data_IF_081119378779
#
_entry.id   IF_081119378779
#
_cell.length_a   1.000
_cell.length_b   1.000
_cell.length_c   1.000
_cell.angle_alpha   90.00
_cell.angle_beta   90.00
_cell.angle_gamma   90.00
#
_symmetry.space_group_name_H-M   'P 1'
#
loop_
_entity.id
_entity.type
_entity.pdbx_description
1 polymer ?
#
# COMPACT_ATOMS: atom_id res chain seq x y z
N UNK A 1 6.35 -68.26 -0.66
CA UNK A 1 8.07 -67.26 -1.20
C UNK A 1 7.81 -66.66 -2.47
N UNK A 2 7.25 -65.18 -2.30
CA UNK A 2 7.19 -64.05 -3.19
C UNK A 2 7.71 -63.59 -2.90
N UNK A 3 8.98 -62.74 -3.20
CA UNK A 3 9.53 -61.49 -3.12
C UNK A 3 8.93 -60.34 -2.93
N UNK A 4 8.69 -59.35 -1.94
CA UNK A 4 8.44 -57.81 -1.57
C UNK A 4 9.63 -57.44 -2.87
N UNK A 5 8.72 -56.81 -3.71
CA UNK A 5 9.25 -55.89 -5.08
C UNK A 5 9.83 -54.76 -4.34
N UNK A 6 11.49 -54.62 -3.96
CA UNK A 6 11.85 -53.40 -4.19
C UNK A 6 11.80 -52.31 -5.48
N UNK A 7 11.08 -51.35 -4.88
CA UNK A 7 10.77 -49.76 -6.21
C UNK A 7 11.54 -48.79 -5.30
N UNK A 8 13.03 -49.08 -5.46
CA UNK A 8 13.78 -48.17 -5.56
C UNK A 8 12.40 -46.87 -6.45
N UNK A 9 12.98 -45.70 -5.58
CA UNK A 9 13.06 -44.09 -6.61
C UNK A 9 13.51 -43.36 -5.36
N UNK A 10 14.47 -43.12 -5.65
CA UNK A 10 15.25 -42.03 -5.25
C UNK A 10 15.09 -40.41 -6.08
N UNK A 11 14.71 -40.77 -7.35
CA UNK A 11 13.96 -39.63 -7.96
C UNK A 11 12.46 -39.46 -8.06
N UNK A 12 11.85 -39.93 -7.29
CA UNK A 12 10.26 -39.63 -7.00
C UNK A 12 10.11 -38.93 -5.80
N UNK A 13 11.12 -38.74 -4.36
CA UNK A 13 11.29 -38.08 -3.83
C UNK A 13 11.98 -37.01 -4.36
N UNK A 14 12.90 -36.65 -4.99
CA UNK A 14 13.58 -35.57 -5.31
C UNK A 14 12.36 -34.22 -6.55
N UNK A 15 11.74 -35.38 -7.22
CA UNK A 15 10.29 -34.78 -7.81
C UNK A 15 9.20 -33.99 -6.68
N UNK A 16 8.81 -34.74 -5.39
CA UNK A 16 8.12 -34.32 -4.75
C UNK A 16 9.05 -33.32 -3.72
N UNK A 17 10.17 -32.80 -3.80
CA UNK A 17 10.97 -32.38 -2.91
C UNK A 17 10.87 -31.00 -4.02
N UNK A 18 11.49 -30.94 -5.20
CA UNK A 18 11.32 -30.27 -5.79
C UNK A 18 9.74 -29.17 -6.25
N UNK A 19 8.62 -30.17 -6.19
CA UNK A 19 7.32 -29.96 -5.79
C UNK A 19 6.64 -29.30 -4.55
N UNK A 20 7.84 -29.15 -3.60
CA UNK A 20 7.29 -28.73 -2.24
C UNK A 20 8.02 -27.78 -2.03
N UNK A 21 9.16 -27.46 -2.63
CA UNK A 21 9.94 -25.91 -2.55
C UNK A 21 9.94 -25.32 -3.57
N UNK A 22 9.45 -25.41 -4.77
CA UNK A 22 8.66 -24.52 -5.30
C UNK A 22 6.95 -23.72 -4.96
N UNK A 23 6.36 -24.60 -3.83
CA UNK A 23 5.42 -24.13 -2.91
C UNK A 23 5.98 -22.94 -1.73
N UNK A 24 7.33 -22.67 -1.15
CA UNK A 24 7.79 -21.74 -0.51
C UNK A 24 8.25 -20.65 -0.95
N UNK A 25 9.03 -20.81 -2.17
CA UNK A 25 9.63 -19.47 -3.04
C UNK A 25 8.63 -19.39 -3.73
N UNK A 26 7.73 -18.49 -3.65
CA UNK A 26 6.43 -17.39 -4.51
C UNK A 26 6.93 -16.52 -3.67
N UNK A 27 8.19 -15.41 -4.34
CA UNK A 27 8.31 -14.46 -4.36
C UNK A 27 6.98 -13.48 -4.51
N UNK A 28 6.03 -13.32 -3.22
CA UNK A 28 4.86 -13.01 -3.09
C UNK A 28 5.09 -10.80 -3.56
N UNK A 29 5.15 -10.56 -4.82
CA UNK A 29 5.28 -9.05 -5.09
C UNK A 29 3.98 -9.07 -5.22
N UNK A 30 4.04 -7.50 -3.70
CA UNK A 30 2.63 -7.00 -3.61
C UNK A 30 2.68 -5.55 -3.91
N UNK A 31 1.36 -5.03 -4.23
CA UNK A 31 1.57 -3.76 -4.93
C UNK A 31 0.85 -3.20 -4.31
N UNK A 32 1.89 -2.19 -3.50
CA UNK A 32 1.20 -1.23 -2.59
C UNK A 32 1.39 0.31 -3.76
N UNK A 33 0.03 0.95 -3.35
CA UNK A 33 -0.11 2.34 -3.72
C UNK A 33 -0.20 3.58 -2.60
N UNK A 34 -0.15 4.93 -2.69
CA UNK A 34 -0.06 5.47 -1.32
C UNK A 34 -0.57 7.04 -2.49
N UNK A 35 -1.94 7.34 -2.32
CA UNK A 35 -2.39 8.38 -2.69
C UNK A 35 -3.22 9.41 -1.91
N UNK A 36 -2.77 10.60 -1.97
CA UNK A 36 -3.57 11.55 -1.02
C UNK A 36 -4.91 12.03 -1.09
N UNK A 37 -6.04 12.23 -0.59
CA UNK A 37 -7.36 12.73 -1.06
C UNK A 37 -7.49 13.43 0.68
N UNK A 38 -8.75 14.62 0.35
CA UNK A 38 -9.18 15.53 0.82
C UNK A 38 -10.52 15.18 1.12
N UNK A 39 -11.15 15.37 2.34
CA UNK A 39 -12.51 15.50 2.74
C UNK A 39 -12.86 16.58 3.86
N UNK A 40 -13.90 17.19 3.01
CA UNK A 40 -14.48 18.21 3.62
C UNK A 40 -14.83 18.07 5.39
N UNK A 41 -14.90 19.10 6.03
CA UNK A 41 -15.37 19.13 6.94
C UNK A 41 -17.02 19.13 7.03
N UNK A 42 -17.69 18.56 7.96
CA UNK A 42 -19.25 18.41 8.44
C UNK A 42 -19.62 19.47 8.64
N UNK A 43 -18.78 20.47 9.78
CA UNK A 43 -19.06 21.88 10.13
C UNK A 43 -18.86 22.79 9.60
N UNK A 44 -17.71 22.67 8.77
CA UNK A 44 -17.31 23.50 7.88
C UNK A 44 -16.62 23.11 6.22
N UNK A 45 -17.69 23.86 5.09
CA UNK A 45 -17.43 22.94 4.13
C UNK A 45 -16.27 23.71 3.09
N UNK A 46 -15.73 25.15 4.22
CA UNK A 46 -14.71 25.23 3.74
C UNK A 46 -13.40 25.07 4.08
N UNK A 47 -13.38 24.25 4.79
CA UNK A 47 -12.18 23.71 5.77
C UNK A 47 -12.61 22.29 5.11
N UNK A 48 -11.55 21.64 5.04
CA UNK A 48 -11.03 20.28 4.54
C UNK A 48 -9.86 19.68 5.30
N UNK A 49 -9.87 18.20 5.57
CA UNK A 49 -8.88 17.17 6.03
C UNK A 49 -8.44 16.10 5.15
N UNK A 50 -6.53 16.33 5.50
CA UNK A 50 -5.87 15.32 4.39
C UNK A 50 -6.17 13.98 4.85
N UNK A 51 -6.33 12.74 4.13
CA UNK A 51 -6.03 11.92 3.99
C UNK A 51 -5.09 10.72 3.27
N UNK A 52 -4.33 10.11 3.81
CA UNK A 52 -3.58 9.21 3.21
C UNK A 52 -4.26 7.74 2.64
N UNK A 53 -4.72 7.65 1.75
CA UNK A 53 -5.16 6.39 0.93
C UNK A 53 -3.92 5.63 0.51
N UNK A 54 -4.03 4.55 1.80
CA UNK A 54 -2.93 3.86 1.47
C UNK A 54 -4.02 2.42 0.64
N UNK A 55 -3.59 2.06 -0.60
CA UNK A 55 -4.06 0.41 -1.32
C UNK A 55 -3.00 -0.46 -1.32
N UNK A 56 -3.16 -1.61 -1.14
CA UNK A 56 -3.01 -3.01 -1.12
C UNK A 56 -3.27 -4.27 -1.78
N UNK A 57 -2.79 -4.11 -3.08
CA UNK A 57 -3.47 -5.52 -3.68
C UNK A 57 -5.14 -5.19 -3.35
N UNK A 58 -4.97 -3.96 -4.48
CA UNK A 58 -7.05 -3.58 -4.31
C UNK A 58 -7.91 -3.38 -3.33
N UNK A 59 -7.19 -3.64 -2.19
CA UNK A 59 -7.50 -3.26 -0.80
C UNK A 59 -7.12 -1.83 -0.21
N UNK A 60 -8.07 -1.11 -0.22
CA UNK A 60 -7.79 0.61 0.39
C UNK A 60 -8.12 0.38 1.46
N UNK A 61 -7.19 1.30 2.47
CA UNK A 61 -7.26 2.06 3.74
C UNK A 61 -6.85 3.72 3.88
N UNK A 62 -7.62 4.33 4.22
CA UNK A 62 -7.46 5.54 4.50
C UNK A 62 -6.91 5.94 6.02
N UNK A 63 -5.86 6.74 6.40
CA UNK A 63 -5.42 7.01 7.64
C UNK A 63 -5.50 8.72 7.19
N UNK A 64 -6.08 9.54 8.52
CA UNK A 64 -6.08 11.17 8.63
C UNK A 64 -4.50 11.36 9.11
N UNK A 65 -4.09 12.71 8.33
CA UNK A 65 -2.59 12.95 8.82
C UNK A 65 -2.91 14.51 9.31
N UNK A 66 -4.28 14.41 10.09
CA UNK A 66 -4.93 15.58 10.99
C UNK A 66 -4.51 16.72 10.73
N UNK A 67 -3.87 16.91 9.20
CA UNK A 67 -4.15 18.53 8.73
C UNK A 67 -4.77 19.01 8.37
N UNK A 68 -5.15 20.11 8.60
CA UNK A 68 -6.37 20.99 8.00
C UNK A 68 -5.75 21.77 7.11
N UNK A 69 -6.79 21.88 5.99
CA UNK A 69 -6.64 23.09 4.93
C UNK A 69 -8.21 23.75 4.13
N UNK A 70 -7.47 24.56 3.65
CA UNK A 70 -9.13 25.64 2.97
C UNK A 70 -9.42 24.71 1.54
N UNK A 71 -10.59 24.23 1.21
CA UNK A 71 -10.97 23.17 0.43
C UNK A 71 -10.79 23.63 -0.55
N UNK A 72 -10.50 25.45 -1.29
CA UNK A 72 -9.46 25.60 -2.61
C UNK A 72 -8.44 25.97 -2.54
N UNK A 73 -7.59 25.41 -1.61
CA UNK A 73 -6.03 25.68 -1.99
C UNK A 73 -5.65 24.11 -2.02
N UNK A 74 -6.37 23.35 -2.26
CA UNK A 74 -5.85 22.00 -2.24
C UNK A 74 -5.56 21.71 -4.38
N UNK A 75 -4.93 21.02 -4.48
CA UNK A 75 -4.26 20.76 -5.87
C UNK A 75 -4.47 19.43 -6.06
N UNK A 76 -5.74 18.74 -6.78
CA UNK A 76 -6.03 16.99 -6.32
C UNK A 76 -5.13 16.65 -7.87
N UNK A 77 -4.08 17.13 -8.59
CA UNK A 77 -3.39 16.56 -9.67
C UNK A 77 -2.04 16.52 -9.05
N UNK A 78 -1.65 17.66 -8.18
CA UNK A 78 -0.52 17.16 -7.55
C UNK A 78 -0.57 16.70 -6.06
N UNK A 79 -1.59 16.57 -5.39
CA UNK A 79 -1.52 15.88 -4.25
C UNK A 79 -1.11 16.80 -3.07
N UNK A 80 -1.24 18.03 -3.54
CA UNK A 80 -0.37 19.28 -2.81
C UNK A 80 -1.46 20.48 -2.22
N UNK A 81 -0.82 21.18 -1.83
CA UNK A 81 -1.63 22.93 -0.84
C UNK A 81 -1.26 23.84 -1.63
N UNK A 82 -2.18 24.41 -2.47
CA UNK A 82 -1.54 25.73 -3.24
C UNK A 82 -1.20 26.99 -2.65
N UNK A 83 -0.11 27.28 -2.63
CA UNK A 83 0.43 28.27 -1.40
C UNK A 83 1.89 29.07 -1.92
N UNK A 84 2.27 30.04 -0.73
CA UNK A 84 3.72 29.99 -0.69
C UNK A 84 3.88 30.45 1.18
N UNK A 85 2.99 30.52 1.45
CA UNK A 85 3.28 30.81 3.23
C UNK A 85 3.81 29.70 3.82
N UNK A 86 3.92 30.15 4.34
CA UNK A 86 5.10 29.17 5.58
C UNK A 86 4.38 28.04 5.78
N UNK A 87 3.46 28.03 6.45
CA UNK A 87 1.79 27.09 6.88
C UNK A 87 2.09 26.06 6.06
N UNK A 88 1.79 26.87 4.48
CA UNK A 88 1.47 25.67 3.62
C UNK A 88 2.70 25.07 3.11
N UNK A 89 3.81 25.98 3.14
CA UNK A 89 4.73 25.03 2.65
C UNK A 89 5.22 23.65 3.80
N UNK A 90 5.18 24.00 5.19
CA UNK A 90 5.21 23.06 6.33
C UNK A 90 4.33 21.58 6.07
N UNK A 91 2.60 22.13 5.89
CA UNK A 91 2.17 21.19 5.14
C UNK A 91 2.45 20.18 3.96
N UNK A 92 2.78 20.85 3.46
CA UNK A 92 3.83 20.14 1.79
C UNK A 92 4.68 19.22 2.10
N UNK A 93 5.93 19.72 3.30
CA UNK A 93 6.84 19.02 3.51
C UNK A 93 6.39 17.64 4.36
N UNK A 94 5.39 17.71 5.84
CA UNK A 94 4.49 16.56 5.88
C UNK A 94 4.20 15.68 5.13
N UNK A 95 3.33 16.08 4.02
CA UNK A 95 2.46 15.09 2.67
C UNK A 95 3.43 14.35 2.43
N UNK A 96 5.13 15.04 1.93
CA UNK A 96 5.62 14.65 1.43
C UNK A 96 7.08 13.44 2.15
N UNK A 97 7.00 14.05 3.45
CA UNK A 97 7.61 13.58 4.56
C UNK A 97 6.61 11.69 4.68
N UNK A 98 5.36 11.75 4.47
CA UNK A 98 4.72 10.53 4.78
C UNK A 98 4.80 9.29 3.38
N UNK A 99 5.16 10.11 2.35
CA UNK A 99 5.18 9.48 1.20
C UNK A 99 6.25 8.52 0.84
#
# INVERSE_FOLDING_TARGET
MTTCGALNNSGERAQIISKTIKKCCMEQTHTFAVDFLVRKSKTDKSIAFIYARITLDGESREISIQEEIKTKDWDAKKEAVKGRSIEVQSINEHIESVR
#
